data_IF_384666965800
#
_entry.id   IF_384666965800
#
_cell.length_a   1.000
_cell.length_b   1.000
_cell.length_c   1.000
_cell.angle_alpha   90.00
_cell.angle_beta   90.00
_cell.angle_gamma   90.00
#
_symmetry.space_group_name_H-M   'P 1'
#
loop_
_entity.id
_entity.type
_entity.pdbx_description
1 polymer ?
#
# COMPACT_ATOMS: atom_id res chain seq x y z
N UNK A 1 -33.07 -0.01 -4.66
CA UNK A 1 -31.37 -0.97 -4.95
C UNK A 1 -29.68 0.06 -4.41
N UNK A 2 -29.37 -0.40 -3.22
CA UNK A 2 -28.45 0.08 -2.47
C UNK A 2 -27.56 0.41 -3.77
N UNK A 3 -27.05 1.52 -3.62
CA UNK A 3 -25.64 2.52 -4.57
C UNK A 3 -24.96 1.70 -4.08
N UNK A 4 -24.18 0.71 -5.22
CA UNK A 4 -22.91 -0.15 -4.70
C UNK A 4 -21.62 0.86 -3.96
N UNK A 5 -21.05 0.42 -3.24
CA UNK A 5 -19.77 1.03 -2.50
C UNK A 5 -18.94 1.14 -3.77
N UNK A 6 -18.63 2.78 -4.09
CA UNK A 6 -17.63 3.75 -4.71
C UNK A 6 -16.22 3.10 -4.65
N UNK A 7 -15.61 1.94 -4.69
CA UNK A 7 -14.54 1.06 -4.56
C UNK A 7 -13.74 1.38 -5.63
N UNK A 8 -12.66 2.13 -5.48
CA UNK A 8 -12.23 2.12 -7.06
C UNK A 8 -11.32 0.84 -7.35
N UNK A 9 -11.47 0.05 -8.10
CA UNK A 9 -11.14 -0.84 -8.89
C UNK A 9 -9.62 -1.18 -8.49
N UNK A 10 -8.84 -0.75 -8.98
CA UNK A 10 -7.32 -1.04 -8.26
C UNK A 10 -7.28 -0.91 -6.73
N UNK A 11 -7.98 -0.46 -5.84
CA UNK A 11 -8.23 -1.08 -4.07
C UNK A 11 -8.70 -2.53 -4.07
N UNK A 12 -9.78 -2.22 -4.87
CA UNK A 12 -10.21 -4.29 -5.26
C UNK A 12 -9.36 -5.49 -6.17
N UNK A 13 -8.53 -4.90 -5.82
CA UNK A 13 -7.02 -5.48 -7.22
C UNK A 13 -6.07 -5.43 -5.72
N UNK A 14 -5.98 -4.61 -5.25
CA UNK A 14 -4.72 -4.74 -3.95
C UNK A 14 -5.56 -5.76 -2.77
N UNK A 15 -7.00 -5.65 -2.37
CA UNK A 15 -7.58 -6.77 -1.51
C UNK A 15 -7.46 -7.71 -1.96
N UNK A 16 -7.67 -8.18 -2.97
CA UNK A 16 -7.59 -9.65 -3.73
C UNK A 16 -6.56 -10.28 -3.71
N UNK A 17 -4.91 -9.26 -4.12
CA UNK A 17 -3.81 -9.61 -3.90
C UNK A 17 -3.28 -10.37 -2.90
N UNK A 18 -4.17 -9.47 -1.68
CA UNK A 18 -3.60 -9.54 0.06
C UNK A 18 -4.53 -11.18 0.48
N UNK A 19 -5.99 -10.98 -0.25
CA UNK A 19 -6.80 -12.21 0.81
C UNK A 19 -7.44 -12.75 0.15
N UNK A 20 -7.37 -13.24 -1.50
CA UNK A 20 -7.23 -14.18 -2.18
C UNK A 20 -9.39 -14.00 -2.64
N UNK A 21 -9.69 -14.78 -2.37
CA UNK A 21 -11.10 -14.94 -2.55
C UNK A 21 -11.71 -15.17 -1.41
N UNK A 22 -11.06 -14.70 -0.13
CA UNK A 22 -12.01 -14.51 1.38
C UNK A 22 -12.94 -13.21 1.19
N UNK A 23 -13.26 -13.31 1.24
CA UNK A 23 -14.71 -11.74 0.97
C UNK A 23 -15.01 -11.44 2.69
N UNK A 24 -14.17 -12.62 3.53
CA UNK A 24 -14.38 -11.68 4.83
C UNK A 24 -13.47 -10.99 5.65
N UNK A 25 -12.08 -11.69 4.94
CA UNK A 25 -11.04 -10.74 4.91
C UNK A 25 -10.77 -9.85 4.29
N UNK A 26 -11.76 -10.05 2.79
CA UNK A 26 -11.42 -8.83 2.14
C UNK A 26 -12.71 -7.28 2.98
N UNK A 27 -13.53 -7.65 3.82
CA UNK A 27 -14.52 -6.29 4.08
C UNK A 27 -13.51 -5.94 5.29
N UNK A 28 -12.32 -6.54 5.88
CA UNK A 28 -11.47 -6.31 6.45
C UNK A 28 -10.48 -5.41 6.11
N UNK A 29 -9.99 -5.77 5.47
CA UNK A 29 -8.81 -4.76 4.35
C UNK A 29 -9.89 -3.95 3.96
N UNK A 30 -10.90 -3.62 3.17
CA UNK A 30 -11.40 -2.46 2.87
C UNK A 30 -12.09 -1.42 3.84
N UNK A 31 -12.61 -2.11 5.14
CA UNK A 31 -12.82 -1.36 6.79
C UNK A 31 -11.85 -0.63 6.85
N UNK A 32 -10.29 -1.35 6.96
CA UNK A 32 -9.24 -0.50 7.16
C UNK A 32 -8.84 0.97 6.72
N UNK A 33 -9.46 1.07 5.19
CA UNK A 33 -9.45 1.94 4.55
C UNK A 33 -10.93 2.57 4.36
N UNK A 34 -11.63 2.96 5.08
CA UNK A 34 -12.73 3.52 5.26
C UNK A 34 -13.69 3.14 4.53
N UNK A 35 -13.89 2.15 3.55
CA UNK A 35 -14.88 1.57 2.97
C UNK A 35 -16.18 0.64 3.89
N UNK A 36 -17.39 0.80 3.83
CA UNK A 36 -18.54 -0.37 4.25
C UNK A 36 -19.13 -0.75 3.13
N UNK A 37 -19.02 -1.85 3.09
CA UNK A 37 -19.28 -3.10 2.42
C UNK A 37 -20.29 -4.24 2.82
N UNK A 38 -21.75 -3.83 2.50
CA UNK A 38 -23.26 -4.70 2.97
C UNK A 38 -23.03 -5.21 1.89
N UNK A 39 -22.84 -5.66 0.31
CA UNK A 39 -23.29 -6.72 -0.54
C UNK A 39 -21.82 -7.61 -0.48
N UNK A 40 -21.92 -8.92 0.37
CA UNK A 40 -20.52 -9.41 0.05
C UNK A 40 -20.78 -10.37 -1.26
N UNK A 41 -22.44 -10.39 -2.05
CA UNK A 41 -22.44 -10.87 -3.35
C UNK A 41 -21.31 -10.38 -4.49
N UNK A 42 -21.84 -8.84 -4.09
CA UNK A 42 -20.81 -8.01 -5.06
C UNK A 42 -19.36 -8.33 -4.98
N UNK A 43 -19.17 -7.96 -3.86
CA UNK A 43 -17.76 -8.25 -3.48
C UNK A 43 -17.25 -9.33 -3.64
N UNK A 44 -17.74 -10.59 -3.83
CA UNK A 44 -17.14 -11.77 -4.52
C UNK A 44 -16.99 -11.43 -5.30
N UNK A 45 -17.98 -10.98 -6.66
CA UNK A 45 -18.22 -11.09 -8.21
C UNK A 45 -16.71 -9.96 -8.15
N UNK A 46 -16.27 -8.77 -7.19
CA UNK A 46 -15.48 -7.83 -7.97
C UNK A 46 -14.27 -8.19 -7.54
N UNK A 47 -14.30 -8.92 -6.43
CA UNK A 47 -12.38 -10.09 -6.13
C UNK A 47 -12.31 -11.28 -6.88
N UNK A 48 -13.59 -11.76 -7.73
CA UNK A 48 -13.14 -12.38 -8.39
C UNK A 48 -13.04 -11.79 -10.25
N UNK A 49 -13.38 -11.08 -10.54
CA UNK A 49 -13.16 -9.70 -11.37
C UNK A 49 -11.69 -9.47 -10.90
N UNK A 50 -11.31 -8.55 -10.09
CA UNK A 50 -10.11 -8.37 -10.10
C UNK A 50 -8.76 -9.49 -10.04
N UNK A 51 -8.96 -10.75 -9.46
CA UNK A 51 -7.99 -11.69 -10.26
C UNK A 51 -8.11 -12.24 -11.16
N UNK A 52 -8.90 -12.03 -12.06
CA UNK A 52 -8.80 -12.61 -13.38
C UNK A 52 -8.02 -11.73 -14.35
N UNK A 53 -7.84 -10.70 -14.05
CA UNK A 53 -7.58 -9.33 -14.39
C UNK A 53 -5.99 -9.56 -13.83
N UNK A 54 -5.71 -9.69 -12.56
CA UNK A 54 -4.11 -10.06 -11.80
C UNK A 54 -3.55 -10.94 -12.73
N UNK A 55 -4.47 -11.93 -13.31
CA UNK A 55 -3.76 -13.23 -13.49
C UNK A 55 -3.34 -12.98 -15.62
N UNK A 56 -4.46 -12.73 -15.94
CA UNK A 56 -4.31 -12.53 -17.60
C UNK A 56 -4.10 -11.25 -17.99
N UNK A 57 -4.04 -9.88 -17.54
CA UNK A 57 -4.04 -8.78 -17.99
C UNK A 57 -3.06 -7.52 -17.30
N UNK A 58 -2.77 -7.84 -15.64
CA UNK A 58 -2.38 -6.99 -14.94
C UNK A 58 -0.83 -6.85 -15.44
N UNK A 59 -0.47 -5.46 -15.81
CA UNK A 59 1.28 -5.65 -15.95
C UNK A 59 1.58 -5.88 -14.43
N UNK A 60 2.89 -5.57 -14.51
CA UNK A 60 4.00 -5.99 -13.44
C UNK A 60 4.37 -5.23 -11.81
N UNK A 61 3.87 -4.51 -12.48
CA UNK A 61 3.74 -3.11 -11.43
C UNK A 61 2.36 -3.54 -10.39
N UNK A 62 1.42 -4.29 -10.89
CA UNK A 62 0.48 -4.20 -9.97
C UNK A 62 0.08 -5.61 -9.14
N UNK A 63 1.24 -6.89 -9.77
CA UNK A 63 2.02 -7.96 -9.21
C UNK A 63 2.84 -8.08 -8.22
N UNK A 64 2.64 -7.76 -6.85
CA UNK A 64 3.57 -7.91 -5.56
C UNK A 64 2.94 -8.50 -4.56
N UNK A 65 4.34 -8.91 -4.26
CA UNK A 65 4.22 -10.03 -2.76
C UNK A 65 4.72 -8.58 -1.32
N UNK A 66 4.04 -8.15 -0.68
CA UNK A 66 4.69 -7.71 0.56
C UNK A 66 5.35 -8.63 1.14
N UNK A 67 6.93 -8.42 1.58
CA UNK A 67 7.69 -9.29 1.89
C UNK A 67 7.60 -9.22 3.50
N UNK A 68 7.47 -10.37 4.36
CA UNK A 68 7.79 -10.86 5.66
C UNK A 68 8.83 -10.38 6.24
N UNK A 69 9.69 -10.68 5.50
CA UNK A 69 11.26 -10.01 6.38
C UNK A 69 11.60 -8.26 5.56
N UNK A 70 12.64 -8.10 5.91
CA UNK A 70 13.23 -6.83 5.33
C UNK A 70 13.87 -7.21 4.24
N UNK A 71 13.37 -6.82 2.42
CA UNK A 71 14.06 -6.87 2.00
C UNK A 71 15.64 -6.98 1.73
N UNK A 72 16.54 -7.35 0.94
CA UNK A 72 17.65 -7.20 0.71
C UNK A 72 18.23 -5.76 0.04
N UNK A 73 17.04 -5.42 -0.73
CA UNK A 73 17.39 -4.10 -1.95
C UNK A 73 17.07 -2.98 -1.37
N UNK A 74 16.82 -3.38 0.06
CA UNK A 74 17.14 -1.73 1.04
C UNK A 74 18.64 -1.35 0.88
N UNK A 75 19.32 -1.89 0.60
CA UNK A 75 20.68 -1.29 0.86
C UNK A 75 20.71 -0.82 -0.36
N UNK A 76 20.03 -0.44 -1.50
CA UNK A 76 20.25 0.05 -2.41
C UNK A 76 19.32 1.93 -1.89
N UNK A 77 19.08 1.89 -0.53
CA UNK A 77 18.61 2.77 -0.29
C UNK A 77 19.64 4.25 0.04
N UNK A 78 19.35 5.77 -0.72
CA UNK A 78 20.24 6.61 -0.32
C UNK A 78 20.32 7.44 1.41
N UNK A 79 20.76 7.63 2.04
CA UNK A 79 20.82 8.50 3.07
C UNK A 79 19.80 8.97 3.37
N UNK A 80 19.18 10.01 2.20
CA UNK A 80 18.12 10.81 2.16
C UNK A 80 16.68 9.87 2.12
N UNK A 81 16.56 8.41 1.56
CA UNK A 81 15.78 7.85 1.49
C UNK A 81 15.70 6.89 2.93
N UNK A 82 16.78 6.59 3.86
CA UNK A 82 16.82 6.30 4.52
C UNK A 82 15.92 7.06 5.94
N UNK A 83 16.41 8.48 5.65
CA UNK A 83 16.13 9.32 6.55
C UNK A 83 14.60 9.83 6.26
N UNK A 84 14.18 9.26 4.93
CA UNK A 84 12.36 9.57 4.66
C UNK A 84 11.57 8.96 5.69
N UNK A 85 12.23 7.48 5.55
CA UNK A 85 11.42 6.17 6.30
C UNK A 85 11.50 6.46 7.76
N UNK A 86 12.50 7.09 8.17
CA UNK A 86 12.86 7.18 9.61
C UNK A 86 11.66 8.48 10.20
N UNK A 87 10.92 9.07 8.68
CA UNK A 87 10.85 10.66 9.49
C UNK A 87 8.99 9.82 9.22
N UNK A 88 8.81 9.20 8.55
CA UNK A 88 7.28 8.73 7.99
C UNK A 88 7.45 7.73 8.83
N UNK A 89 7.93 6.64 9.45
CA UNK A 89 7.74 5.75 10.64
C UNK A 89 7.40 6.56 11.63
N UNK A 90 7.72 7.65 12.46
CA UNK A 90 7.08 8.44 13.22
C UNK A 90 5.97 9.31 13.31
N UNK A 91 5.54 9.90 11.70
CA UNK A 91 4.51 10.55 11.46
C UNK A 91 3.40 9.63 11.19
N UNK A 92 3.36 8.51 10.71
CA UNK A 92 2.30 7.40 10.97
C UNK A 92 2.36 6.65 12.07
N UNK A 93 2.70 7.22 12.95
CA UNK A 93 2.04 6.57 14.31
C UNK A 93 0.85 7.38 14.64
N UNK A 94 0.45 8.94 14.55
CA UNK A 94 -0.06 10.09 14.78
C UNK A 94 -1.26 10.50 13.60
N UNK A 95 -0.91 10.40 12.51
CA UNK A 95 -1.25 10.71 11.05
C UNK A 95 -2.71 10.04 11.15
N UNK A 96 -3.42 10.55 10.72
CA UNK A 96 -4.80 10.12 9.93
C UNK A 96 -4.52 8.96 8.98
N UNK A 97 -4.89 7.55 8.72
CA UNK A 97 -4.57 6.43 8.46
C UNK A 97 -5.34 5.99 6.92
N UNK A 98 -5.50 7.62 6.52
CA UNK A 98 -6.31 7.60 4.90
C UNK A 98 -5.23 8.14 3.83
N UNK A 99 -5.53 7.39 2.84
CA UNK A 99 -4.80 7.06 1.12
C UNK A 99 -3.59 8.83 0.96
N UNK A 100 -5.03 9.75 0.82
CA UNK A 100 -4.43 10.60 0.42
C UNK A 100 -3.46 11.56 1.34
N UNK A 101 -3.82 11.71 2.75
CA UNK A 101 -2.69 11.81 3.74
C UNK A 101 -1.57 11.53 3.81
N UNK A 102 -1.48 10.14 3.86
CA UNK A 102 -0.25 9.19 3.69
C UNK A 102 0.70 9.68 2.30
N UNK A 103 -0.48 9.67 1.63
CA UNK A 103 0.50 10.30 -0.12
C UNK A 103 1.07 12.14 -0.13
N UNK A 104 0.34 12.40 0.70
CA UNK A 104 0.83 13.65 1.12
C UNK A 104 2.10 13.98 1.89
N UNK A 105 2.04 13.37 2.82
CA UNK A 105 3.16 13.25 3.62
C UNK A 105 4.35 12.43 2.95
N UNK A 106 4.35 11.89 2.47
CA UNK A 106 5.41 10.96 1.38
C UNK A 106 5.62 12.41 0.43
N UNK A 107 5.05 12.78 -0.45
CA UNK A 107 5.66 14.51 -0.89
C UNK A 107 6.65 15.04 -0.32
N UNK A 108 5.61 15.47 1.14
CA UNK A 108 6.05 16.87 1.67
C UNK A 108 7.50 16.21 2.33
N UNK A 109 7.84 15.16 2.93
CA UNK A 109 8.86 15.04 3.43
C UNK A 109 10.08 14.96 2.47
N UNK A 110 9.58 14.11 1.49
CA UNK A 110 10.11 13.75 0.31
C UNK A 110 10.94 14.83 -0.58
N UNK A 111 10.29 16.09 -0.43
CA UNK A 111 10.34 17.53 -1.27
C UNK A 111 11.75 18.30 -0.39
N UNK A 112 11.14 18.07 1.12
CA UNK A 112 12.25 18.75 2.33
C UNK A 112 13.25 17.83 2.16
N UNK A 113 13.08 16.81 1.69
CA UNK A 113 14.69 16.27 1.78
C UNK A 113 15.66 16.28 0.20
N UNK A 114 14.84 16.88 -0.07
CA UNK A 114 15.54 17.11 -2.11
C UNK A 114 15.33 16.04 -2.99
N UNK A 115 14.37 15.08 -2.72
CA UNK A 115 14.03 13.68 -3.32
C UNK A 115 12.79 14.23 -4.36
N UNK A 116 12.98 13.77 -5.55
CA UNK A 116 12.42 13.63 -6.38
C UNK A 116 11.23 12.66 -5.92
N UNK A 117 9.91 13.13 -6.60
CA UNK A 117 8.62 12.37 -6.44
C UNK A 117 8.87 11.04 -6.44
N UNK A 118 9.34 10.19 -7.55
CA UNK A 118 9.55 8.95 -7.91
C UNK A 118 11.03 8.26 -6.89
N UNK A 119 12.22 8.90 -6.70
CA UNK A 119 13.07 8.29 -5.43
C UNK A 119 11.83 8.26 -4.15
N UNK A 120 11.01 9.04 -3.76
CA UNK A 120 10.20 8.91 -2.31
C UNK A 120 9.53 7.87 -2.54
N UNK A 121 8.82 7.37 -3.19
CA UNK A 121 7.99 6.57 -3.40
C UNK A 121 8.88 5.11 -3.47
N UNK A 122 10.17 5.27 -4.31
CA UNK A 122 11.22 4.17 -4.69
C UNK A 122 10.93 4.00 -3.32
N UNK A 123 11.79 4.47 -2.23
CA UNK A 123 12.09 4.17 -0.93
C UNK A 123 10.98 3.09 -0.26
N UNK A 124 9.81 3.66 -0.30
CA UNK A 124 8.26 2.56 -0.22
C UNK A 124 8.27 1.31 -0.70
N UNK A 125 8.77 1.22 -1.90
CA UNK A 125 8.46 -0.06 -2.65
C UNK A 125 10.05 -0.57 -2.05
N UNK A 126 10.73 -0.31 -1.95
CA UNK A 126 11.87 -1.04 -1.89
C UNK A 126 11.91 -1.76 -0.45
N UNK A 127 11.73 -0.94 0.43
CA UNK A 127 11.19 -0.93 1.97
C UNK A 127 9.93 -2.36 1.95
N UNK A 128 9.37 -2.24 1.74
CA UNK A 128 7.78 -2.91 2.09
C UNK A 128 7.90 -4.05 0.42
N UNK A 129 8.42 -3.94 -0.72
CA UNK A 129 8.18 -5.22 -1.44
C UNK A 129 9.52 -5.81 -2.35
N UNK A 130 10.68 -4.48 -1.85
CA UNK A 130 11.50 -5.16 -2.63
C UNK A 130 11.93 -4.71 -4.21
N UNK A 131 11.20 -3.70 -4.25
CA UNK A 131 10.93 -3.55 -5.60
C UNK A 131 11.12 -1.67 -6.19
N UNK A 132 11.22 -1.69 -7.17
CA UNK A 132 11.59 0.15 -7.01
C UNK A 132 10.00 0.50 -7.90
N UNK A 133 9.07 -0.09 -7.95
CA UNK A 133 8.02 0.80 -8.36
C UNK A 133 6.62 -0.17 -8.00
N UNK A 134 5.35 0.33 -7.45
CA UNK A 134 4.77 -0.53 -6.64
C UNK A 134 3.37 0.37 -6.99
N UNK A 135 2.08 -0.29 -6.69
CA UNK A 135 0.68 0.13 -7.11
C UNK A 135 0.78 1.28 -5.99
N UNK A 136 -0.38 2.67 -6.24
CA UNK A 136 -0.05 3.70 -5.38
C UNK A 136 -0.40 3.72 -4.29
N UNK A 137 1.03 4.20 -3.31
CA UNK A 137 1.32 3.69 -2.21
C UNK A 137 0.41 4.45 -1.40
N UNK A 138 0.13 5.27 -1.53
CA UNK A 138 -1.08 5.39 -0.20
C UNK A 138 -2.21 4.89 -0.09
N UNK A 139 -3.21 4.21 -1.33
CA UNK A 139 -3.89 3.32 -1.19
C UNK A 139 -3.03 2.06 -0.56
N UNK A 140 -1.77 1.41 -1.14
CA UNK A 140 -1.19 0.50 -0.49
C UNK A 140 -0.86 0.24 0.82
N UNK A 141 0.05 1.37 1.45
CA UNK A 141 -0.23 1.55 3.00
C UNK A 141 -1.07 1.51 3.64
N UNK A 142 -2.40 2.00 3.57
CA UNK A 142 -3.52 2.45 4.16
C UNK A 142 -3.92 0.57 4.40
N UNK A 143 -3.32 -0.29 3.07
CA UNK A 143 -4.51 -1.30 2.89
C UNK A 143 -3.50 -2.34 3.94
N UNK A 144 -2.19 -2.35 4.59
CA UNK A 144 -1.31 -2.86 5.23
C UNK A 144 -1.85 -2.43 6.75
N UNK A 145 -1.12 -3.65 7.50
CA UNK A 145 -1.05 -2.96 9.11
C UNK A 145 -0.26 -2.15 9.74
N UNK A 146 -0.65 -0.90 10.69
CA UNK A 146 -0.26 0.07 10.42
C UNK A 146 1.02 -0.36 11.44
N UNK A 147 0.81 -1.14 12.24
CA UNK A 147 2.36 -1.36 13.39
C UNK A 147 3.24 -2.04 12.42
N UNK A 148 3.27 -2.77 11.02
CA UNK A 148 3.66 -3.24 10.34
C UNK A 148 4.30 -2.22 9.52
N UNK A 149 3.87 -1.90 9.07
CA UNK A 149 4.53 -0.50 8.37
C UNK A 149 5.41 0.61 9.27
N UNK A 150 4.62 0.75 10.11
CA UNK A 150 5.73 1.28 11.47
C UNK A 150 7.27 1.07 11.25
N UNK A 151 6.93 -0.31 12.07
CA UNK A 151 8.57 -1.34 11.78
C UNK A 151 9.07 -1.58 10.74
N UNK A 152 8.29 -1.67 9.51
CA UNK A 152 9.25 -2.16 8.79
C UNK A 152 10.33 -0.68 8.53
N UNK A 153 9.59 0.43 7.87
CA UNK A 153 10.03 2.01 7.74
C UNK A 153 11.31 2.29 8.84
N UNK A 154 11.14 1.63 9.91
CA UNK A 154 12.40 1.99 10.99
C UNK A 154 13.63 1.11 10.94
N UNK A 155 13.23 -0.55 10.54
CA UNK A 155 13.88 -1.72 9.91
C UNK A 155 14.78 -0.79 9.21
N UNK A 156 14.33 -0.38 7.83
CA UNK A 156 15.08 0.10 6.87
C UNK A 156 15.51 1.30 6.58
N UNK A 157 15.42 2.03 7.86
CA UNK A 157 16.14 3.24 8.12
C UNK A 157 17.65 3.43 8.98
N UNK A 158 18.17 2.51 8.99
CA UNK A 158 19.18 1.81 9.44
C UNK A 158 19.68 1.86 8.50
#
# INVERSE_FOLDING_TARGET
KEVPPQIPFLHLVLAAQMVGSDVRRAVEVLGRSGYVVGDTGWLSRRLHHARNWLTGYAPDVFKFKVREELPAEVVELSGEQKKLLAILAERFRDCEWRAEGIHNLIHEHGKRLGLSPARSFQAIYLALLGKKSGPRAGWFITSLDRAFVVQRFLEASV
#
